data_IF_841992776077
#
_entry.id   IF_841992776077
#
_cell.length_a   1.000
_cell.length_b   1.000
_cell.length_c   1.000
_cell.angle_alpha   90.00
_cell.angle_beta   90.00
_cell.angle_gamma   90.00
#
_symmetry.space_group_name_H-M   'P 1'
#
loop_
_entity.id
_entity.type
_entity.pdbx_description
1 polymer ?
#
# COMPACT_ATOMS: atom_id res chain seq x y z
N UNK A 1 12.13 -1.72 31.46
CA UNK A 1 12.16 -2.25 30.10
C UNK A 1 12.04 -1.03 29.28
N UNK A 2 12.89 -0.52 28.51
CA UNK A 2 12.26 0.30 27.74
C UNK A 2 11.73 -0.02 26.70
N UNK A 3 10.51 0.77 26.20
CA UNK A 3 9.80 0.58 25.37
C UNK A 3 9.75 1.68 23.84
N UNK A 4 9.71 1.58 22.85
CA UNK A 4 9.28 2.60 22.42
C UNK A 4 8.27 2.33 20.89
N UNK A 5 7.93 3.50 20.48
CA UNK A 5 6.87 3.47 19.49
C UNK A 5 7.34 4.21 18.48
N UNK A 6 7.52 3.89 17.18
CA UNK A 6 7.04 4.70 15.92
C UNK A 6 5.81 4.70 15.76
N UNK A 7 4.97 6.09 15.56
CA UNK A 7 3.01 5.68 15.06
C UNK A 7 3.52 6.76 13.41
N UNK A 8 2.85 6.74 12.25
CA UNK A 8 2.25 7.29 11.55
C UNK A 8 1.38 8.63 11.91
N UNK A 9 1.60 9.70 11.32
CA UNK A 9 1.13 10.86 11.36
C UNK A 9 -0.68 10.76 10.88
N UNK A 10 -0.59 10.59 9.15
CA UNK A 10 -1.87 10.53 8.82
C UNK A 10 -2.44 9.30 9.33
N UNK A 11 -1.99 8.08 9.35
CA UNK A 11 -2.96 6.96 10.39
C UNK A 11 -3.01 7.36 11.73
N UNK A 12 -2.71 7.95 12.30
CA UNK A 12 -2.99 8.51 13.26
C UNK A 12 -4.23 9.36 13.35
N UNK A 13 -4.39 10.67 12.57
CA UNK A 13 -5.10 11.46 12.51
C UNK A 13 -6.66 11.01 12.49
N UNK A 14 -7.03 11.78 13.28
CA UNK A 14 -8.72 11.96 13.73
C UNK A 14 -8.63 10.24 14.61
N UNK A 15 -7.63 9.17 15.12
CA UNK A 15 -7.89 8.30 15.35
C UNK A 15 -6.95 8.21 16.80
N UNK A 16 -6.10 9.13 17.34
CA UNK A 16 -5.64 9.13 18.22
C UNK A 16 -5.17 10.66 18.98
N UNK A 17 -4.89 10.90 19.83
CA UNK A 17 -4.77 12.07 20.51
C UNK A 17 -3.88 12.32 20.92
N UNK A 18 -3.56 13.97 21.27
CA UNK A 18 -2.08 14.14 21.97
C UNK A 18 -2.07 13.76 23.05
N UNK A 19 -3.62 13.87 23.62
CA UNK A 19 -3.52 13.54 25.30
C UNK A 19 -2.94 11.45 25.64
N UNK A 20 -3.25 10.95 24.47
CA UNK A 20 -3.48 9.83 24.29
C UNK A 20 -1.42 9.35 24.40
N UNK A 21 -0.58 9.88 23.50
CA UNK A 21 0.76 10.09 23.12
C UNK A 21 1.30 10.73 24.55
N UNK A 22 0.99 11.55 25.10
CA UNK A 22 1.50 12.50 26.42
C UNK A 22 1.21 11.19 27.40
N UNK A 23 0.13 10.26 27.58
CA UNK A 23 -0.37 9.14 28.32
C UNK A 23 1.02 8.34 28.49
N UNK A 24 1.36 7.69 26.96
CA UNK A 24 2.77 6.73 26.92
C UNK A 24 3.64 7.33 27.60
N UNK A 25 4.23 9.05 27.10
CA UNK A 25 5.29 9.12 27.68
C UNK A 25 5.42 9.21 29.04
N UNK A 26 4.56 9.76 29.78
CA UNK A 26 4.34 9.77 30.82
C UNK A 26 4.23 8.32 31.61
N UNK A 27 4.45 7.78 31.17
CA UNK A 27 4.28 6.02 31.62
C UNK A 27 5.48 5.29 30.99
N UNK A 28 6.72 6.33 30.76
CA UNK A 28 8.28 6.06 30.06
C UNK A 28 8.41 5.63 28.79
N UNK A 29 6.97 5.57 27.77
CA UNK A 29 7.36 4.97 26.24
C UNK A 29 7.94 6.17 25.64
N UNK A 30 9.19 5.33 24.94
CA UNK A 30 9.79 7.19 24.09
C UNK A 30 8.85 6.64 22.35
N UNK A 31 7.98 7.67 22.59
CA UNK A 31 7.37 7.81 21.05
C UNK A 31 7.92 9.01 20.33
N UNK A 32 7.83 8.22 19.21
CA UNK A 32 8.16 9.15 17.47
C UNK A 32 6.64 9.80 17.05
N UNK A 33 7.01 10.49 15.79
CA UNK A 33 5.80 10.93 14.88
C UNK A 33 6.62 10.69 13.91
N UNK A 34 6.24 9.51 12.41
CA UNK A 34 6.19 9.65 11.26
C UNK A 34 5.89 10.47 10.34
N UNK A 35 6.53 11.63 9.46
CA UNK A 35 5.96 12.26 8.38
C UNK A 35 4.41 13.66 8.97
N UNK A 36 5.06 14.12 10.46
CA UNK A 36 3.99 15.50 10.80
C UNK A 36 4.11 16.07 9.59
N UNK A 37 2.94 16.98 9.40
CA UNK A 37 2.80 17.98 8.27
C UNK A 37 4.14 19.25 8.79
N UNK A 38 4.83 19.75 7.88
CA UNK A 38 6.12 20.10 8.06
C UNK A 38 5.98 21.68 6.77
N UNK A 39 6.54 22.53 7.35
CA UNK A 39 7.02 23.26 6.26
C UNK A 39 8.52 23.63 5.44
N UNK A 40 9.13 22.25 6.24
CA UNK A 40 10.21 22.03 5.32
C UNK A 40 10.25 20.41 4.24
N UNK A 41 8.73 20.06 4.13
CA UNK A 41 8.20 18.92 3.59
C UNK A 41 6.78 19.15 3.42
N UNK A 42 6.54 19.91 2.64
CA UNK A 42 4.92 20.22 2.82
C UNK A 42 3.48 19.11 2.16
N UNK A 43 4.51 17.75 1.45
CA UNK A 43 3.64 17.01 0.99
C UNK A 43 4.06 15.31 1.69
N UNK A 44 5.41 15.73 2.21
CA UNK A 44 5.90 14.21 3.05
C UNK A 44 5.24 14.00 4.11
N UNK A 45 3.94 14.22 4.57
CA UNK A 45 2.82 13.12 5.02
C UNK A 45 2.04 12.43 4.05
N UNK A 46 2.24 12.71 2.99
CA UNK A 46 1.85 11.86 2.07
C UNK A 46 2.55 10.35 1.83
N UNK A 47 3.85 10.41 2.06
CA UNK A 47 4.33 9.11 2.26
C UNK A 47 4.16 8.89 3.57
N UNK A 48 3.89 7.48 4.32
CA UNK A 48 3.56 6.63 4.89
C UNK A 48 4.64 6.25 5.72
N UNK A 49 4.46 5.45 7.01
CA UNK A 49 4.93 4.69 7.72
C UNK A 49 3.94 3.26 8.17
N UNK A 50 3.87 2.56 6.66
CA UNK A 50 3.19 1.71 7.01
C UNK A 50 2.61 -0.22 7.76
N UNK A 51 4.12 0.23 8.25
CA UNK A 51 4.51 -0.85 8.89
C UNK A 51 4.27 -1.42 10.29
N UNK A 52 3.64 -2.72 10.01
CA UNK A 52 2.66 -2.89 11.32
C UNK A 52 3.60 -4.11 11.33
N UNK A 53 4.75 -3.80 12.70
CA UNK A 53 5.79 -4.94 13.80
C UNK A 53 5.91 -4.62 15.20
N UNK A 54 6.35 -5.39 15.79
CA UNK A 54 6.68 -5.87 17.07
C UNK A 54 7.86 -6.45 16.79
N UNK A 55 8.64 -5.59 18.07
CA UNK A 55 10.35 -6.75 18.35
C UNK A 55 10.78 -6.59 19.78
N UNK A 56 10.80 -7.55 20.26
CA UNK A 56 11.20 -8.00 21.75
C UNK A 56 12.46 -8.45 22.13
N UNK A 57 12.87 -7.86 22.80
CA UNK A 57 14.24 -8.15 23.52
C UNK A 57 15.17 -9.01 22.10
N UNK A 58 14.93 -8.88 21.18
CA UNK A 58 16.01 -9.29 20.05
C UNK A 58 15.44 -11.06 19.60
N UNK A 59 14.94 -11.23 20.67
CA UNK A 59 14.09 -12.79 20.56
C UNK A 59 13.08 -13.19 19.98
N UNK A 60 11.85 -12.35 19.79
CA UNK A 60 10.83 -12.62 18.99
C UNK A 60 9.98 -11.08 18.11
N UNK A 61 9.97 -11.53 17.09
CA UNK A 61 9.10 -10.76 16.39
C UNK A 61 7.97 -10.84 15.12
N UNK A 62 7.33 -9.96 15.52
CA UNK A 62 5.93 -10.22 14.73
C UNK A 62 6.02 -9.13 13.61
N UNK A 63 5.04 -9.67 12.32
CA UNK A 63 5.02 -8.47 11.10
C UNK A 63 3.47 -8.93 10.73
N UNK A 64 2.69 -8.15 10.27
CA UNK A 64 1.40 -8.52 10.31
C UNK A 64 0.58 -6.94 9.50
N UNK A 65 -0.91 -7.10 9.09
CA UNK A 65 -1.45 -6.19 8.31
C UNK A 65 -2.22 -5.89 9.70
N UNK A 66 -2.13 -6.15 10.82
CA UNK A 66 -2.90 -5.79 11.92
C UNK A 66 -2.53 -4.46 12.74
N UNK A 67 -3.58 -3.82 12.93
CA UNK A 67 -3.18 -2.25 13.65
C UNK A 67 -3.37 -2.18 15.12
N UNK A 68 -3.25 -1.73 15.78
CA UNK A 68 -3.68 -1.69 17.57
C UNK A 68 -4.51 -0.76 17.57
N UNK A 69 -5.75 -1.46 17.36
CA UNK A 69 -7.14 -1.12 17.16
C UNK A 69 -8.16 -1.50 17.54
N UNK A 70 -9.48 -0.66 17.49
CA UNK A 70 -11.39 -1.40 18.00
C UNK A 70 -11.37 -2.44 16.71
N UNK A 71 -11.54 -1.88 15.56
CA UNK A 71 -11.61 -2.48 14.43
C UNK A 71 -11.10 -4.21 14.29
N UNK A 72 -9.69 -4.25 15.10
CA UNK A 72 -9.28 -5.60 15.30
C UNK A 72 -9.90 -6.39 16.31
N UNK A 73 -10.21 -6.53 16.87
CA UNK A 73 -10.90 -6.50 18.01
C UNK A 73 -12.17 -7.09 17.93
N UNK A 74 -13.18 -5.89 17.64
CA UNK A 74 -14.56 -6.01 17.25
C UNK A 74 -15.02 -5.68 18.37
N UNK A 75 -16.51 -5.97 18.21
CA UNK A 75 -17.39 -5.21 19.77
C UNK A 75 -18.44 -6.08 19.74
N UNK A 76 -18.20 -7.82 20.23
CA UNK A 76 -19.00 -8.59 20.58
C UNK A 76 -19.76 -8.30 21.19
N UNK A 77 -20.04 -7.48 22.19
CA UNK A 77 -21.69 -7.14 23.18
C UNK A 77 -22.37 -6.60 21.89
N UNK A 78 -21.65 -5.85 21.19
CA UNK A 78 -23.08 -5.18 19.61
C UNK A 78 -22.88 -6.01 18.42
N UNK A 79 -22.65 -7.29 18.46
CA UNK A 79 -22.26 -8.35 17.05
C UNK A 79 -21.30 -7.62 15.87
N UNK A 80 -20.58 -6.55 16.59
CA UNK A 80 -19.77 -6.63 15.24
C UNK A 80 -18.44 -7.32 15.65
N UNK A 81 -18.05 -8.17 14.83
CA UNK A 81 -16.99 -9.24 14.32
C UNK A 81 -15.79 -8.56 14.19
N UNK A 82 -14.44 -8.68 14.49
CA UNK A 82 -13.24 -8.18 14.16
C UNK A 82 -12.97 -8.24 12.78
N UNK A 83 -12.03 -7.58 12.54
CA UNK A 83 -11.45 -7.22 10.90
C UNK A 83 -10.78 -8.59 10.85
N UNK A 84 -10.80 -9.35 9.02
CA UNK A 84 -9.98 -10.22 9.27
C UNK A 84 -8.58 -9.56 8.71
N UNK A 85 -7.33 -10.90 9.14
CA UNK A 85 -5.93 -10.10 9.28
C UNK A 85 -5.57 -11.24 9.29
N UNK A 86 -3.66 -11.38 9.13
CA UNK A 86 -2.98 -12.22 8.96
C UNK A 86 -1.71 -11.44 9.44
N UNK A 87 -0.67 -12.17 10.52
CA UNK A 87 0.34 -11.76 11.07
C UNK A 87 1.18 -13.22 11.38
N UNK A 88 2.60 -12.78 11.38
CA UNK A 88 3.31 -14.08 11.57
C UNK A 88 4.23 -13.72 12.49
N UNK A 89 4.47 -14.70 13.39
CA UNK A 89 5.62 -14.47 14.37
C UNK A 89 6.51 -14.95 14.18
N UNK A 90 7.90 -14.12 14.06
CA UNK A 90 9.25 -15.13 13.90
C UNK A 90 9.97 -14.89 14.97
N UNK A 91 10.62 -15.94 15.26
CA UNK A 91 11.91 -16.45 16.19
C UNK A 91 13.38 -16.82 15.35
N UNK A 92 14.52 -16.47 16.21
CA UNK A 92 15.80 -16.79 15.33
C UNK A 92 16.20 -15.46 14.92
N UNK A 93 17.46 -16.07 13.52
CA UNK A 93 18.18 -14.62 13.05
C UNK A 93 17.92 -13.96 12.58
N UNK A 94 16.43 -14.36 11.81
CA UNK A 94 15.40 -13.26 11.47
C UNK A 94 14.92 -12.11 12.17
N UNK A 95 14.73 -12.11 13.02
CA UNK A 95 14.37 -10.81 14.26
C UNK A 95 14.94 -9.74 14.31
N UNK A 96 16.51 -9.91 14.15
CA UNK A 96 17.34 -8.67 13.72
C UNK A 96 17.05 -8.10 12.64
N UNK A 97 16.92 -8.65 11.55
CA UNK A 97 16.25 -7.82 10.10
C UNK A 97 14.74 -6.90 10.57
N UNK A 98 13.66 -7.53 11.94
CA UNK A 98 12.92 -6.44 12.22
C UNK A 98 13.57 -5.27 12.84
N UNK A 99 14.66 -5.59 13.98
CA UNK A 99 15.05 -4.91 14.83
C UNK A 99 15.97 -3.63 14.20
N UNK A 100 16.37 -4.13 12.65
CA UNK A 100 16.85 -3.27 12.23
C UNK A 100 16.01 -2.36 10.99
N UNK A 101 15.17 -2.82 10.92
CA UNK A 101 13.94 -1.90 9.94
C UNK A 101 13.38 -0.89 11.21
N UNK A 102 13.48 -1.15 12.53
CA UNK A 102 13.14 -0.23 13.31
C UNK A 102 13.73 0.97 13.80
N UNK A 103 15.11 0.33 13.74
CA UNK A 103 16.04 1.06 13.89
C UNK A 103 16.36 2.07 13.01
N UNK A 104 16.44 1.72 12.00
CA UNK A 104 16.64 2.73 10.78
C UNK A 104 15.64 3.73 10.76
N UNK A 105 14.15 3.72 11.38
CA UNK A 105 13.49 4.69 10.86
C UNK A 105 13.26 5.34 12.04
N UNK A 106 14.00 4.84 13.53
CA UNK A 106 14.09 5.88 14.67
C UNK A 106 15.33 6.37 14.37
N UNK A 107 16.20 6.12 13.48
CA UNK A 107 17.47 6.92 13.52
C UNK A 107 16.95 8.18 12.59
N UNK A 108 16.20 8.09 11.60
CA UNK A 108 15.22 8.82 10.74
C UNK A 108 14.74 9.97 11.12
N UNK A 109 14.03 9.53 12.29
CA UNK A 109 13.19 10.52 13.21
C UNK A 109 13.94 11.14 14.37
N UNK A 110 15.00 10.99 14.50
CA UNK A 110 15.88 11.50 15.59
C UNK A 110 17.17 11.12 15.93
N UNK A 111 17.98 11.34 16.87
CA UNK A 111 18.85 10.19 17.58
C UNK A 111 18.81 8.58 17.32
N UNK A 112 20.05 8.27 16.88
CA UNK A 112 19.77 6.74 16.56
C UNK A 112 19.62 6.15 18.03
N UNK A 113 19.14 4.97 18.18
CA UNK A 113 19.24 3.99 19.63
C UNK A 113 20.44 3.44 19.71
N UNK A 114 20.87 3.89 21.42
CA UNK A 114 21.73 3.60 21.74
C UNK A 114 22.53 2.24 21.32
N UNK A 115 23.77 2.02 21.45
CA UNK A 115 24.38 0.87 21.16
C UNK A 115 24.39 0.21 22.21
N UNK A 116 24.58 -1.15 21.44
CA UNK A 116 23.47 -2.24 21.92
C UNK A 116 22.07 -2.93 22.26
N UNK A 117 21.00 -1.80 21.80
CA UNK A 117 19.80 -1.97 21.93
C UNK A 117 19.29 -2.85 21.30
N UNK A 118 19.96 -3.23 20.01
CA UNK A 118 19.71 -4.47 19.17
C UNK A 118 20.37 -5.48 20.19
N UNK A 119 19.74 -6.53 20.50
CA UNK A 119 20.13 -7.41 21.29
C UNK A 119 19.85 -9.00 20.36
N UNK A 120 19.15 -8.97 19.35
CA UNK A 120 19.22 -10.17 18.50
C UNK A 120 20.50 -10.70 17.49
N UNK A 121 20.70 -11.77 18.15
CA UNK A 121 22.04 -12.70 17.91
C UNK A 121 21.92 -13.33 16.44
N UNK A 122 22.49 -12.81 15.06
CA UNK A 122 22.43 -12.99 14.19
C UNK A 122 22.73 -14.66 13.93
N UNK A 123 23.46 -15.24 14.69
CA UNK A 123 24.00 -16.66 14.38
C UNK A 123 23.02 -17.45 15.36
N UNK A 124 21.77 -16.78 16.74
CA UNK A 124 21.02 -17.75 16.82
C UNK A 124 20.44 -18.58 16.36
N UNK A 125 20.28 -20.23 16.49
CA UNK A 125 19.45 -21.26 15.38
C UNK A 125 17.71 -20.92 15.70
N UNK A 126 17.29 -20.69 14.65
CA UNK A 126 16.20 -20.29 15.05
C UNK A 126 14.81 -21.63 14.49
N UNK A 127 15.24 -22.82 13.59
CA UNK A 127 14.46 -23.85 13.15
C UNK A 127 14.87 -23.79 11.63
N UNK A 128 14.27 -24.74 10.92
CA UNK A 128 14.55 -24.81 9.77
C UNK A 128 14.08 -24.60 8.53
N UNK A 129 13.13 -23.16 9.21
CA UNK A 129 12.18 -22.54 8.08
C UNK A 129 12.81 -21.45 6.99
N UNK A 130 13.05 -21.94 5.75
CA UNK A 130 14.09 -20.73 5.40
C UNK A 130 12.92 -19.20 5.14
N UNK A 131 13.32 -18.26 5.54
CA UNK A 131 12.69 -16.82 5.20
C UNK A 131 13.68 -15.81 5.71
N UNK A 132 12.34 -14.74 4.93
CA UNK A 132 13.85 -13.35 5.17
C UNK A 132 12.66 -12.17 5.26
N UNK A 133 13.29 -11.19 5.73
CA UNK A 133 12.06 -9.82 6.45
C UNK A 133 12.30 -8.96 5.06
N UNK A 134 11.90 -8.23 4.27
CA UNK A 134 11.90 -7.23 3.52
C UNK A 134 11.03 -5.72 3.62
N UNK A 135 12.08 -5.02 4.14
CA UNK A 135 11.61 -3.78 4.75
C UNK A 135 11.89 -2.93 3.17
N UNK A 136 10.67 -2.43 3.28
CA UNK A 136 10.95 -1.13 2.14
C UNK A 136 10.96 0.17 2.49
N UNK A 137 11.67 1.01 1.56
CA UNK A 137 11.32 2.56 1.46
C UNK A 137 10.65 2.97 0.41
N UNK A 138 10.17 4.56 0.39
CA UNK A 138 9.95 4.92 -0.42
C UNK A 138 10.68 4.75 -1.77
N UNK A 139 10.29 4.77 -3.18
CA UNK A 139 11.08 5.06 -4.13
C UNK A 139 11.67 3.19 -4.73
N UNK A 140 11.37 2.46 -3.91
CA UNK A 140 12.44 1.35 -4.30
C UNK A 140 12.04 0.51 -4.94
N UNK A 141 10.89 0.06 -5.41
CA UNK A 141 9.65 -0.68 -5.88
C UNK A 141 10.10 -2.30 -5.78
N UNK A 142 10.73 -2.60 -4.39
CA UNK A 142 10.78 -4.12 -4.57
C UNK A 142 10.23 -4.74 -4.26
N UNK A 143 8.91 -5.00 -3.57
CA UNK A 143 8.22 -5.83 -3.45
C UNK A 143 6.99 -5.89 -4.85
N UNK A 144 6.93 -4.82 -5.18
CA UNK A 144 6.64 -4.92 -6.84
C UNK A 144 7.47 -5.87 -7.67
N UNK A 145 8.90 -5.96 -7.48
CA UNK A 145 9.56 -6.54 -8.60
C UNK A 145 9.49 -8.04 -7.94
N UNK A 146 9.09 -7.98 -6.73
CA UNK A 146 9.59 -9.06 -6.30
C UNK A 146 8.23 -10.05 -6.69
N UNK A 147 7.19 -9.46 -6.66
CA UNK A 147 5.45 -10.11 -6.74
C UNK A 147 5.34 -10.27 -7.65
N UNK A 148 6.53 -9.53 -9.39
CA UNK A 148 6.49 -9.60 -11.12
C UNK A 148 6.81 -11.23 -10.88
N UNK A 149 8.58 -11.50 -10.37
CA UNK A 149 8.76 -12.24 -10.38
C UNK A 149 8.30 -13.47 -9.89
N UNK A 150 7.27 -13.50 -8.77
CA UNK A 150 6.50 -14.68 -8.36
C UNK A 150 5.56 -15.05 -9.17
N UNK A 151 5.24 -13.92 -10.04
CA UNK A 151 3.99 -14.25 -11.04
C UNK A 151 4.24 -14.72 -12.10
N UNK A 152 5.68 -14.61 -12.56
CA UNK A 152 6.37 -15.11 -13.81
C UNK A 152 6.78 -16.68 -13.47
N UNK A 153 6.95 -17.20 -11.94
CA UNK A 153 7.63 -18.12 -12.21
C UNK A 153 6.77 -19.34 -11.71
N UNK A 154 5.58 -18.65 -10.94
CA UNK A 154 4.42 -19.62 -10.47
C UNK A 154 4.25 -20.46 -11.39
N UNK A 155 3.74 -22.22 -10.96
CA UNK A 155 3.65 -23.50 -12.26
C UNK A 155 1.98 -23.47 -12.12
N UNK A 156 1.70 -23.78 -10.73
CA UNK A 156 0.34 -24.67 -10.62
C UNK A 156 -0.62 -23.82 -9.94
N UNK A 157 -0.41 -22.51 -8.93
CA UNK A 157 -1.24 -21.72 -8.04
C UNK A 157 -0.42 -20.36 -7.79
N UNK A 158 -1.11 -19.00 -7.82
CA UNK A 158 -0.67 -18.34 -6.98
C UNK A 158 -2.00 -17.56 -6.66
N UNK A 159 -2.29 -17.27 -5.17
CA UNK A 159 -3.03 -16.93 -4.42
C UNK A 159 -2.69 -15.68 -3.84
N UNK A 160 -3.60 -14.27 -3.81
CA UNK A 160 -3.64 -13.50 -3.06
C UNK A 160 -4.70 -12.96 -2.13
N UNK A 161 -4.19 -12.13 -1.40
CA UNK A 161 -5.16 -11.65 -0.50
C UNK A 161 -4.82 -10.05 -0.31
N UNK A 162 -5.81 -9.15 -0.59
CA UNK A 162 -4.96 -7.77 -0.53
C UNK A 162 -6.34 -7.07 0.09
N UNK A 163 -6.26 -5.83 0.88
CA UNK A 163 -7.21 -5.19 1.37
C UNK A 163 -7.54 -3.99 0.38
N UNK A 164 -7.04 -3.44 -0.53
CA UNK A 164 -6.83 -2.38 -0.92
C UNK A 164 -6.34 -2.25 -2.13
N UNK A 165 -6.51 -3.14 -3.06
CA UNK A 165 -6.27 -3.46 -4.42
C UNK A 165 -6.47 -2.56 -5.40
N UNK A 166 -5.28 -1.77 -5.95
CA UNK A 166 -5.52 -0.97 -7.41
C UNK A 166 -3.97 -1.33 -7.94
N UNK A 167 -4.44 -2.23 -8.68
CA UNK A 167 -3.12 -2.82 -9.58
C UNK A 167 -2.67 -2.10 -10.69
N UNK A 168 -1.61 -2.01 -10.61
CA UNK A 168 -0.20 -1.26 -11.65
C UNK A 168 -0.51 -2.00 -12.49
N UNK A 169 0.04 -1.74 -14.04
CA UNK A 169 -0.25 -2.51 -15.40
C UNK A 169 0.89 -3.27 -15.26
N UNK A 170 1.78 -3.26 -14.87
CA UNK A 170 2.97 -3.94 -15.06
C UNK A 170 2.88 -5.42 -14.39
N UNK A 171 2.46 -5.21 -13.18
CA UNK A 171 1.74 -6.44 -11.93
C UNK A 171 0.28 -6.74 -12.65
N UNK A 172 -0.31 -6.14 -13.25
CA UNK A 172 -1.68 -6.90 -13.46
C UNK A 172 -1.22 -7.72 -15.21
N UNK A 173 -0.01 -7.46 -15.58
CA UNK A 173 0.08 -7.59 -16.83
C UNK A 173 0.83 -9.29 -16.46
N UNK A 174 1.74 -8.83 -15.45
CA UNK A 174 2.24 -10.21 -14.61
C UNK A 174 1.27 -11.55 -14.59
N UNK A 175 -0.04 -10.75 -13.46
CA UNK A 175 -0.86 -12.19 -13.22
C UNK A 175 -1.72 -12.54 -14.23
N UNK A 176 -1.94 -11.80 -15.36
CA UNK A 176 -2.57 -12.36 -16.34
C UNK A 176 -1.73 -13.34 -17.50
N UNK A 177 -0.26 -12.89 -17.43
CA UNK A 177 0.42 -13.79 -18.18
C UNK A 177 0.29 -15.22 -17.13
N UNK A 178 0.26 -15.19 -16.04
CA UNK A 178 0.19 -16.62 -15.39
C UNK A 178 -0.95 -17.33 -15.60
N UNK A 179 -2.10 -16.44 -15.48
CA UNK A 179 -3.71 -17.23 -15.66
C UNK A 179 -3.43 -18.07 -17.27
N UNK A 180 -2.76 -17.42 -17.92
CA UNK A 180 -2.79 -17.74 -19.28
C UNK A 180 -2.07 -18.72 -19.83
N UNK A 181 -1.09 -18.94 -18.77
CA UNK A 181 -0.22 -20.12 -18.90
C UNK A 181 -0.91 -21.37 -17.82
N UNK A 182 -1.54 -21.12 -17.95
CA UNK A 182 -2.61 -22.25 -16.96
C UNK A 182 -2.15 -22.19 -15.65
N UNK A 183 -1.40 -21.00 -14.68
CA UNK A 183 -1.61 -21.09 -13.31
C UNK A 183 -3.15 -20.59 -12.84
N UNK A 184 -3.51 -21.27 -11.46
CA UNK A 184 -4.48 -20.71 -10.53
C UNK A 184 -4.33 -19.66 -10.39
N UNK A 185 -4.56 -18.50 -11.06
CA UNK A 185 -4.33 -17.00 -10.08
C UNK A 185 -5.71 -16.54 -9.36
N UNK A 186 -6.08 -16.95 -7.71
CA UNK A 186 -6.80 -15.86 -7.48
C UNK A 186 -6.50 -15.13 -6.53
N UNK A 187 -8.14 -13.92 -6.62
CA UNK A 187 -7.58 -13.04 -5.70
C UNK A 187 -8.98 -12.98 -5.26
N UNK A 188 -8.33 -12.61 -3.37
CA UNK A 188 -9.55 -12.46 -2.35
C UNK A 188 -9.12 -10.99 -1.88
N UNK A 189 -10.46 -10.14 -1.84
CA UNK A 189 -10.32 -8.76 -1.97
C UNK A 189 -11.32 -8.26 -0.68
N UNK A 190 -11.74 -7.38 0.26
CA UNK A 190 -13.00 -7.02 0.85
C UNK A 190 -13.89 -6.46 -0.12
N UNK A 191 -15.49 -7.48 0.15
CA UNK A 191 -16.71 -6.17 -0.24
C UNK A 191 -17.26 -5.36 -0.01
N UNK A 192 -16.69 -4.73 1.14
CA UNK A 192 -16.71 -3.67 2.67
C UNK A 192 -15.23 -3.45 2.63
N UNK A 193 -15.45 -1.91 2.74
CA UNK A 193 -14.06 -1.27 2.91
C UNK A 193 -14.13 0.08 3.51
N UNK A 194 -13.77 0.47 4.33
CA UNK A 194 -13.62 1.79 5.45
C UNK A 194 -13.15 2.93 4.45
N UNK A 195 -12.78 2.60 3.26
CA UNK A 195 -12.69 3.87 2.48
C UNK A 195 -13.61 3.53 1.23
N UNK A 196 -14.56 4.31 1.34
CA UNK A 196 -15.86 4.16 0.19
C UNK A 196 -15.74 4.07 -1.07
N UNK A 197 -14.60 5.30 -1.19
CA UNK A 197 -14.02 5.67 -2.98
C UNK A 197 -13.22 4.18 -3.20
N UNK A 198 -12.34 3.47 -2.27
CA UNK A 198 -11.88 2.07 -3.35
C UNK A 198 -12.28 1.17 -3.40
N UNK A 199 -13.61 0.78 -3.06
CA UNK A 199 -14.32 -0.25 -3.63
C UNK A 199 -14.78 -0.12 -5.37
N UNK A 200 -15.47 0.57 -5.85
CA UNK A 200 -15.46 1.28 -7.03
C UNK A 200 -14.11 0.81 -8.07
N UNK A 201 -13.10 1.50 -7.21
CA UNK A 201 -11.45 1.46 -7.80
C UNK A 201 -11.54 0.07 -8.31
N UNK A 202 -11.55 -0.68 -6.95
CA UNK A 202 -11.10 -2.41 -6.94
C UNK A 202 -11.16 -2.83 -8.14
N UNK A 203 -12.60 -3.07 -7.76
CA UNK A 203 -14.00 -3.14 -9.17
C UNK A 203 -14.14 -3.45 -10.28
N UNK A 204 -13.01 -1.18 -11.08
CA UNK A 204 -13.09 -1.29 -12.11
C UNK A 204 -11.97 -2.14 -12.65
N UNK A 205 -10.68 -2.44 -11.90
CA UNK A 205 -9.80 -3.41 -12.29
C UNK A 205 -9.89 -4.43 -12.61
N UNK A 206 -10.99 -5.57 -11.84
CA UNK A 206 -11.32 -6.87 -11.87
C UNK A 206 -11.49 -7.34 -13.64
N UNK A 207 -12.34 -6.74 -14.47
CA UNK A 207 -12.68 -6.93 -15.83
C UNK A 207 -11.51 -7.77 -16.39
N UNK A 208 -10.75 -6.98 -16.53
CA UNK A 208 -9.13 -6.86 -16.87
C UNK A 208 -8.85 -8.23 -16.55
N UNK A 209 -8.39 -8.47 -15.41
CA UNK A 209 -8.20 -9.94 -14.41
C UNK A 209 -9.26 -11.26 -15.10
N UNK A 210 -10.37 -10.50 -14.62
CA UNK A 210 -11.60 -12.04 -15.24
C UNK A 210 -11.52 -12.22 -16.69
N UNK A 211 -11.19 -11.81 -17.32
CA UNK A 211 -10.82 -11.80 -19.31
C UNK A 211 -9.52 -12.80 -19.35
N UNK A 212 -8.78 -12.72 -18.35
CA UNK A 212 -7.41 -13.53 -18.47
C UNK A 212 -7.31 -14.85 -17.62
N UNK A 213 -8.79 -15.23 -17.31
CA UNK A 213 -9.05 -16.23 -16.49
C UNK A 213 -8.50 -16.37 -14.92
N UNK A 214 -7.65 -15.38 -14.68
CA UNK A 214 -7.64 -14.78 -13.12
C UNK A 214 -9.15 -14.78 -12.29
N UNK A 215 -9.29 -15.47 -11.01
CA UNK A 215 -10.25 -15.87 -10.47
C UNK A 215 -10.40 -14.57 -9.32
N UNK A 216 -11.76 -13.59 -9.20
CA UNK A 216 -11.57 -12.60 -8.20
C UNK A 216 -12.93 -12.96 -7.19
N UNK A 217 -12.49 -13.07 -6.22
CA UNK A 217 -13.63 -13.08 -4.80
C UNK A 217 -13.32 -12.09 -3.85
N UNK A 218 -14.61 -11.63 -3.46
CA UNK A 218 -15.17 -10.45 -2.46
C UNK A 218 -15.30 -10.96 -0.97
N UNK A 219 -14.80 -10.95 -0.17
CA UNK A 219 -15.02 -11.33 1.41
C UNK A 219 -16.34 -10.69 2.32
N UNK A 220 -17.36 -11.82 2.51
CA UNK A 220 -18.46 -11.01 2.42
C UNK A 220 -18.59 -10.56 4.51
N UNK A 221 -17.41 -10.85 5.08
CA UNK A 221 -17.59 -10.18 6.44
C UNK A 221 -17.31 -8.68 6.31
N UNK A 222 -16.81 -8.60 7.72
CA UNK A 222 -16.96 -6.61 8.17
C UNK A 222 -15.88 -5.92 7.17
N UNK A 223 -14.76 -6.54 7.39
CA UNK A 223 -13.48 -6.33 6.48
C UNK A 223 -12.63 -6.92 6.30
N UNK A 224 -11.74 -7.56 5.28
CA UNK A 224 -10.58 -8.24 4.80
C UNK A 224 -9.26 -7.47 4.59
N UNK A 225 -8.82 -7.30 5.49
CA UNK A 225 -7.30 -6.30 5.80
C UNK A 225 -6.14 -6.94 5.49
N UNK A 226 -6.07 -8.31 5.60
CA UNK A 226 -5.12 -9.07 5.28
C UNK A 226 -4.30 -8.61 3.85
N UNK A 227 -3.07 -8.69 3.63
CA UNK A 227 -2.00 -8.92 2.84
C UNK A 227 -1.08 -9.78 2.98
N UNK A 228 -1.70 -10.98 1.79
CA UNK A 228 -0.74 -12.42 1.58
C UNK A 228 -0.88 -12.77 0.23
N UNK A 229 0.24 -13.61 -0.21
CA UNK A 229 0.08 -14.28 -0.83
C UNK A 229 0.60 -15.71 -0.78
N UNK A 230 0.75 -16.81 -2.00
CA UNK A 230 1.12 -18.30 -1.25
C UNK A 230 1.36 -18.64 -3.19
N UNK A 231 2.28 -19.38 -3.20
CA UNK A 231 2.72 -20.08 -4.78
C UNK A 231 3.03 -21.28 -4.68
N UNK A 232 2.49 -21.98 -5.20
CA UNK A 232 2.33 -23.28 -5.67
C UNK A 232 2.74 -24.24 -4.21
N UNK A 233 2.22 -23.76 -3.28
CA UNK A 233 1.95 -24.55 -1.82
C UNK A 233 3.46 -24.13 -0.73
N UNK A 234 4.13 -23.46 -1.15
CA UNK A 234 5.86 -23.69 -0.78
C UNK A 234 6.03 -22.20 -0.79
N UNK A 235 5.84 -21.15 -1.78
CA UNK A 235 6.44 -19.69 -1.34
C UNK A 235 5.12 -19.12 -0.71
N UNK A 236 5.71 -18.12 0.42
CA UNK A 236 4.12 -17.32 0.88
C UNK A 236 5.14 -15.91 1.37
N UNK A 237 4.04 -14.99 1.60
CA UNK A 237 4.41 -13.65 1.46
C UNK A 237 3.16 -13.16 2.67
N UNK A 238 3.66 -12.53 3.96
CA UNK A 238 2.53 -11.83 4.98
C UNK A 238 3.09 -10.53 4.91
N UNK A 239 2.42 -9.65 5.37
CA UNK A 239 3.37 -8.49 5.94
C UNK A 239 1.89 -6.76 5.42
N UNK A 240 2.49 -6.04 5.47
CA UNK A 240 2.32 -4.78 5.75
C UNK A 240 1.84 -3.97 3.95
N UNK A 241 1.86 -4.69 3.15
CA UNK A 241 2.36 -4.31 1.67
C UNK A 241 0.73 -4.95 0.81
N UNK A 242 -0.05 -3.51 0.49
CA UNK A 242 -0.87 -3.81 -0.33
C UNK A 242 -0.11 -3.77 -1.53
N UNK A 243 -1.65 -4.63 -2.79
CA UNK A 243 -1.35 -4.34 -4.32
C UNK A 243 -1.38 -3.19 -4.98
N UNK A 244 -1.51 -2.47 -4.35
CA UNK A 244 -1.42 -0.82 -4.80
C UNK A 244 -0.24 0.10 -4.96
N UNK A 245 -0.29 1.50 -5.73
CA UNK A 245 0.90 2.22 -5.81
C UNK A 245 1.36 2.79 -4.84
N UNK A 246 0.62 3.43 -4.18
CA UNK A 246 0.56 3.62 -2.52
C UNK A 246 1.93 2.96 -1.76
N UNK A 247 1.48 1.55 -1.53
CA UNK A 247 2.17 0.79 -0.86
C UNK A 247 3.20 0.64 -2.02
N UNK A 248 3.56 0.04 -3.15
CA UNK A 248 4.37 0.08 -3.62
C UNK A 248 5.80 0.83 -3.95
N UNK A 249 5.15 2.50 -3.95
CA UNK A 249 6.17 3.13 -4.78
C UNK A 249 6.09 4.12 -3.30
N UNK A 250 5.25 4.61 -2.68
CA UNK A 250 5.08 5.83 -1.94
C UNK A 250 5.39 5.42 -0.08
N UNK A 251 5.24 4.51 0.28
CA UNK A 251 4.82 3.99 1.72
C UNK A 251 6.42 3.56 2.66
N UNK A 252 6.42 2.89 3.50
CA UNK A 252 7.53 1.94 4.47
C UNK A 252 6.91 1.10 4.43
N UNK A 253 7.17 -0.17 4.08
CA UNK A 253 6.71 -1.22 4.26
C UNK A 253 7.74 -2.51 4.62
N UNK A 254 6.46 -3.49 5.95
CA UNK A 254 7.72 -4.73 5.55
C UNK A 254 6.73 -6.12 5.93
N UNK A 255 7.34 -6.90 5.35
CA UNK A 255 6.31 -8.18 4.78
C UNK A 255 8.07 -9.45 5.13
N UNK A 256 7.22 -10.25 5.35
CA UNK A 256 7.64 -11.58 5.60
C UNK A 256 7.82 -12.58 4.30
N UNK A 257 8.80 -13.01 4.11
CA UNK A 257 8.73 -13.73 2.66
C UNK A 257 9.33 -15.24 3.35
N UNK A 258 8.77 -16.75 3.07
CA UNK A 258 9.04 -17.95 3.75
C UNK A 258 9.05 -18.59 2.51
N UNK A 259 9.86 -19.53 2.33
CA UNK A 259 10.28 -20.26 1.25
C UNK A 259 10.27 -22.10 2.06
N UNK A 260 9.13 -22.03 2.34
CA UNK A 260 8.87 -23.61 2.80
C UNK A 260 7.63 -24.48 2.85
N UNK A 261 7.44 -25.42 2.19
CA UNK A 261 6.34 -26.37 2.11
C UNK A 261 4.96 -26.48 3.02
N UNK A 262 5.59 -26.61 4.31
CA UNK A 262 4.77 -26.80 5.54
C UNK A 262 3.78 -25.34 5.55
N UNK A 263 4.77 -24.15 5.77
CA UNK A 263 4.40 -22.90 6.06
C UNK A 263 3.50 -22.55 4.51
N UNK A 264 3.74 -23.03 3.32
CA UNK A 264 2.92 -22.80 1.96
C UNK A 264 1.76 -23.35 2.02
N UNK A 265 1.64 -24.47 2.68
CA UNK A 265 0.42 -25.26 2.88
C UNK A 265 -0.98 -25.32 3.69
N UNK A 266 0.01 -24.39 5.07
CA UNK A 266 -0.83 -23.83 5.87
C UNK A 266 -1.68 -22.38 5.28
N UNK A 267 -0.86 -21.73 4.64
CA UNK A 267 -1.57 -20.67 3.82
C UNK A 267 -2.35 -20.66 3.18
N UNK A 268 -2.39 -22.03 1.86
CA UNK A 268 -3.38 -22.36 0.97
C UNK A 268 -4.57 -23.15 1.69
N UNK A 269 -4.20 -23.57 3.22
CA UNK A 269 -5.41 -24.04 3.67
C UNK A 269 -5.99 -22.41 4.70
N UNK A 270 -5.37 -21.81 5.16
CA UNK A 270 -6.25 -20.59 5.54
C UNK A 270 -6.86 -19.73 4.31
N UNK A 271 -5.90 -19.75 3.11
CA UNK A 271 -6.76 -19.12 2.13
C UNK A 271 -8.30 -19.62 1.56
N UNK A 272 -8.45 -20.78 1.36
CA UNK A 272 -9.60 -21.52 1.40
C UNK A 272 -10.56 -21.69 2.04
N UNK A 273 -9.66 -21.21 3.57
CA UNK A 273 -10.73 -21.10 4.77
C UNK A 273 -11.71 -19.89 4.56
N UNK A 274 -10.29 -18.70 4.21
CA UNK A 274 -11.38 -17.31 3.85
C UNK A 274 -12.51 -17.48 2.83
N UNK A 275 -12.16 -18.36 1.52
CA UNK A 275 -12.71 -18.73 0.43
C UNK A 275 -14.49 -19.09 1.29
N UNK A 276 -14.43 -19.94 1.74
CA UNK A 276 -15.85 -20.22 2.95
C UNK A 276 -16.66 -19.24 2.86
N UNK A 277 -16.40 -17.90 3.19
CA UNK A 277 -17.23 -17.23 3.30
C UNK A 277 -17.01 -15.42 2.47
N UNK A 278 -16.85 -15.89 1.13
CA UNK A 278 -16.36 -14.97 0.06
C UNK A 278 -17.31 -15.29 -1.42
N UNK A 279 -17.37 -14.34 -2.19
CA UNK A 279 -18.86 -14.48 -3.23
C UNK A 279 -17.79 -14.62 -4.82
N UNK A 280 -17.29 -15.31 -5.23
CA UNK A 280 -16.90 -15.07 -6.73
C UNK A 280 -17.35 -14.02 -7.74
N UNK A 281 -16.72 -13.27 -7.75
CA UNK A 281 -17.08 -12.09 -9.14
C UNK A 281 -16.69 -12.84 -10.54
N UNK A 282 -18.17 -12.85 -11.04
CA UNK A 282 -17.91 -13.35 -11.88
C UNK A 282 -18.75 -12.63 -13.43
N UNK A 283 -18.22 -12.62 -15.06
CA UNK A 283 -18.08 -11.95 -15.76
C UNK A 283 -19.46 -12.25 -16.39
N UNK A 284 -20.46 -11.23 -16.78
CA UNK A 284 -22.17 -11.33 -17.05
C UNK A 284 -21.47 -11.69 -18.70
N UNK A 285 -21.97 -13.05 -19.02
CA UNK A 285 -21.81 -13.19 -20.69
C UNK A 285 -22.51 -12.63 -21.72
N UNK A 286 -23.98 -12.32 -21.20
CA UNK A 286 -24.42 -11.32 -22.10
C UNK A 286 -24.36 -10.03 -22.49
N UNK A 287 -22.66 -9.43 -22.00
CA UNK A 287 -22.56 -8.37 -23.03
C UNK A 287 -21.13 -8.59 -23.44
N UNK A 288 -20.81 -10.34 -23.70
CA UNK A 288 -19.26 -10.60 -24.40
C UNK A 288 -20.20 -11.45 -25.27
N UNK A 289 -21.36 -12.07 -25.89
CA UNK A 289 -22.16 -12.87 -27.13
C UNK A 289 -22.34 -11.78 -27.58
N UNK A 290 -23.21 -10.26 -27.76
CA UNK A 290 -22.95 -9.49 -28.75
C UNK A 290 -22.51 -8.97 -29.14
N UNK A 291 -20.62 -9.06 -28.74
CA UNK A 291 -19.84 -8.79 -29.75
C UNK A 291 -19.14 -9.52 -30.96
N UNK A 292 -19.69 -10.71 -31.27
CA UNK A 292 -19.24 -11.56 -32.01
C UNK A 292 -20.02 -11.57 -33.36
N UNK A 293 -21.60 -11.21 -32.81
CA UNK A 293 -22.59 -11.08 -34.17
C UNK A 293 -22.24 -9.98 -34.90
N UNK A 294 -21.09 -9.40 -35.52
CA UNK A 294 -21.39 -8.72 -36.58
C UNK A 294 -22.40 -7.45 -37.08
N UNK A 295 -23.61 -7.36 -36.27
CA UNK A 295 -24.34 -6.25 -36.24
C UNK A 295 -24.72 -4.92 -35.46
N UNK A 296 -24.01 -3.65 -35.86
CA UNK A 296 -24.24 -2.50 -34.74
C UNK A 296 -25.27 -2.40 -34.33
N UNK A 297 -25.69 -2.31 -32.90
CA UNK A 297 -27.08 -1.59 -33.11
C UNK A 297 -26.58 -1.06 -31.28
N UNK A 298 -27.63 0.11 -31.24
CA UNK A 298 -27.45 0.79 -29.93
C UNK A 298 -27.35 0.63 -28.08
N UNK A 299 -27.09 1.70 -27.83
CA UNK A 299 -26.06 0.81 -26.34
C UNK A 299 -28.00 0.77 -25.45
N UNK A 300 -28.25 -0.10 -25.05
CA UNK A 300 -29.18 -0.56 -23.39
C UNK A 300 -28.16 0.23 -22.22
N UNK A 301 -28.79 1.25 -21.41
CA UNK A 301 -28.49 0.88 -20.43
C UNK A 301 -28.41 0.37 -19.25
N UNK A 302 -27.20 -0.50 -18.72
CA UNK A 302 -27.00 -1.00 -17.74
C UNK A 302 -25.96 -0.21 -16.22
N UNK A 303 -26.99 0.38 -15.32
CA UNK A 303 -26.00 0.88 -14.22
C UNK A 303 -25.62 -0.03 -13.52
N UNK A 304 -24.00 0.49 -13.53
CA UNK A 304 -23.33 -0.44 -12.66
C UNK A 304 -21.61 1.09 -12.81
N UNK A 305 -22.06 1.41 -11.39
CA UNK A 305 -20.78 1.83 -10.91
C UNK A 305 -19.60 3.15 -11.57
N UNK A 306 -20.20 4.80 -11.83
CA UNK A 306 -19.38 5.48 -12.77
C UNK A 306 -18.10 5.95 -11.95
N UNK A 307 -18.24 5.89 -10.90
CA UNK A 307 -16.87 6.37 -9.76
C UNK A 307 -15.69 5.88 -9.72
N UNK A 308 -15.92 4.24 -9.96
CA UNK A 308 -14.74 3.35 -9.40
C UNK A 308 -13.81 3.66 -10.74
N UNK A 309 -15.11 3.44 -12.65
CA UNK A 309 -14.37 3.55 -13.36
C UNK A 309 -13.83 4.95 -13.84
N UNK A 310 -14.00 6.10 -13.30
CA UNK A 310 -13.35 7.48 -13.14
C UNK A 310 -11.63 7.68 -12.17
N UNK A 311 -11.54 6.85 -11.05
CA UNK A 311 -10.66 6.54 -10.57
C UNK A 311 -9.23 5.83 -10.98
N UNK A 312 -10.02 4.70 -11.29
CA UNK A 312 -9.31 3.58 -12.71
C UNK A 312 -8.65 4.50 -13.95
N UNK A 313 -9.77 5.40 -14.20
CA UNK A 313 -9.46 6.28 -15.34
C UNK A 313 -9.06 7.63 -15.39
N UNK A 314 -8.33 8.14 -14.11
CA UNK A 314 -7.53 8.97 -13.61
C UNK A 314 -6.33 9.07 -14.21
N UNK A 315 -5.99 7.45 -13.76
CA UNK A 315 -4.37 6.73 -13.99
C UNK A 315 -4.47 6.38 -15.62
N UNK A 316 -5.21 6.47 -16.06
CA UNK A 316 -5.24 6.16 -18.27
C UNK A 316 -6.20 7.09 -18.32
N UNK A 317 -6.40 8.47 -18.05
CA UNK A 317 -7.26 9.64 -18.90
C UNK A 317 -5.30 10.55 -19.02
N UNK A 318 -4.18 10.27 -18.52
CA UNK A 318 -3.27 10.98 -18.70
C UNK A 318 -2.39 10.06 -20.30
N UNK A 319 -2.61 8.66 -20.29
CA UNK A 319 -2.63 7.88 -21.31
C UNK A 319 -3.27 8.08 -22.57
N UNK A 320 -4.90 8.13 -21.93
CA UNK A 320 -6.14 8.12 -23.20
C UNK A 320 -6.28 9.52 -23.69
N UNK A 321 -5.50 10.41 -23.07
CA UNK A 321 -5.98 12.13 -23.70
C UNK A 321 -4.44 11.90 -24.55
N UNK A 322 -3.05 11.77 -24.10
CA UNK A 322 -2.01 11.48 -24.84
C UNK A 322 -2.25 10.22 -26.38
N UNK A 323 -2.97 9.19 -25.80
CA UNK A 323 -3.97 8.55 -27.26
C UNK A 323 -4.57 9.63 -28.10
N UNK A 324 -5.43 10.23 -27.43
CA UNK A 324 -6.57 10.47 -28.60
C UNK A 324 -6.54 12.11 -29.42
N UNK A 325 -5.00 12.51 -28.49
CA UNK A 325 -4.42 13.44 -29.49
C UNK A 325 -3.20 13.28 -30.55
N UNK A 326 -2.75 11.95 -30.19
CA UNK A 326 -2.20 11.41 -31.79
C UNK A 326 -2.95 10.57 -32.40
N UNK A 327 -3.99 10.33 -32.30
CA UNK A 327 -4.65 9.80 -33.27
C UNK A 327 -4.13 7.99 -33.79
N UNK A 328 -3.68 7.24 -32.16
CA UNK A 328 -3.09 5.94 -32.67
C UNK A 328 -3.71 5.23 -31.47
N UNK A 329 -4.96 5.22 -31.44
CA UNK A 329 -6.04 3.90 -30.75
C UNK A 329 -6.98 3.78 -30.89
N UNK A 330 -7.96 3.07 -30.72
CA UNK A 330 -9.47 2.79 -30.94
C UNK A 330 -9.84 2.67 -29.57
N UNK A 331 -10.76 3.79 -28.96
CA UNK A 331 -11.52 4.32 -27.64
C UNK A 331 -12.14 3.20 -27.58
N UNK A 332 -12.04 2.25 -26.49
CA UNK A 332 -13.44 1.54 -26.32
C UNK A 332 -14.77 2.32 -25.83
N UNK A 333 -16.23 1.86 -26.03
CA UNK A 333 -16.99 2.61 -25.35
C UNK A 333 -17.00 2.70 -23.39
N UNK A 334 -16.40 3.00 -22.70
CA UNK A 334 -16.21 2.67 -21.37
C UNK A 334 -15.43 4.21 -21.61
N UNK A 335 -14.41 4.26 -22.47
CA UNK A 335 -13.16 5.15 -22.45
C UNK A 335 -13.93 6.83 -23.29
N UNK A 336 -14.64 6.41 -23.79
CA UNK A 336 -15.80 7.44 -24.48
C UNK A 336 -16.58 8.42 -23.22
N UNK A 337 -17.38 7.13 -22.23
CA UNK A 337 -17.52 8.31 -21.56
C UNK A 337 -17.10 8.67 -20.15
N UNK A 338 -15.94 8.13 -19.72
CA UNK A 338 -14.98 8.82 -19.01
C UNK A 338 -14.15 10.23 -19.22
N UNK A 339 -14.12 10.31 -20.86
CA UNK A 339 -13.47 11.38 -21.20
C UNK A 339 -14.71 12.32 -21.74
N UNK A 340 -16.12 12.41 -21.82
CA UNK A 340 -17.38 13.02 -22.16
C UNK A 340 -17.16 13.24 -20.37
N UNK A 341 -17.24 12.55 -19.20
CA UNK A 341 -17.63 12.98 -18.04
C UNK A 341 -16.58 14.00 -17.43
N UNK A 342 -14.77 13.66 -17.80
CA UNK A 342 -14.00 14.50 -17.41
C UNK A 342 -13.96 15.82 -18.28
N UNK A 343 -14.71 15.94 -19.61
CA UNK A 343 -14.71 17.66 -20.72
C UNK A 343 -15.77 17.93 -19.48
N UNK A 344 -17.00 17.45 -19.20
CA UNK A 344 -18.03 18.04 -18.54
C UNK A 344 -17.23 18.50 -17.37
N UNK A 345 -16.44 17.65 -16.75
CA UNK A 345 -16.07 18.43 -15.04
C UNK A 345 -15.21 19.22 -15.14
N UNK A 346 -13.64 19.33 -16.43
CA UNK A 346 -13.00 20.33 -16.76
C UNK A 346 -14.06 22.03 -17.37
N UNK A 347 -15.03 21.14 -18.19
CA UNK A 347 -15.83 22.63 -18.55
C UNK A 347 -16.49 23.64 -17.34
N UNK A 348 -17.11 22.55 -16.23
CA UNK A 348 -17.87 23.31 -15.58
C UNK A 348 -16.60 23.98 -14.33
N UNK A 349 -15.15 23.35 -14.38
CA UNK A 349 -14.47 24.44 -13.20
C UNK A 349 -13.99 25.31 -14.41
N UNK A 350 -13.77 25.01 -15.71
CA UNK A 350 -13.20 26.29 -16.51
C UNK A 350 -14.48 27.50 -16.47
N UNK A 351 -15.47 27.07 -16.40
CA UNK A 351 -16.50 28.17 -16.25
C UNK A 351 -16.67 28.83 -14.88
N UNK A 352 -16.47 27.83 -13.67
CA UNK A 352 -15.99 29.03 -12.02
C UNK A 352 -14.79 29.20 -12.22
N UNK A 353 -13.84 29.08 -12.58
CA UNK A 353 -12.77 29.93 -12.79
C UNK A 353 -12.77 31.19 -14.26
N UNK A 354 -13.76 31.01 -14.69
CA UNK A 354 -13.89 31.97 -15.66
C UNK A 354 -14.66 33.33 -14.83
N UNK A 355 -15.85 32.81 -14.31
CA UNK A 355 -16.96 33.51 -13.31
C UNK A 355 -16.43 33.59 -11.49
N UNK A 356 -15.66 32.93 -11.27
CA UNK A 356 -14.66 33.62 -10.01
C UNK A 356 -13.10 33.31 -9.95
N UNK A 357 -12.44 34.00 -10.65
CA UNK A 357 -11.53 33.65 -10.70
C UNK A 357 -10.45 33.59 -9.00
N UNK A 358 -11.24 34.55 -9.07
CA UNK A 358 -10.28 34.77 -7.41
C UNK A 358 -10.36 33.83 -6.41
N UNK A 359 -11.68 33.22 -6.40
CA UNK A 359 -11.85 31.96 -5.40
C UNK A 359 -11.05 30.68 -5.83
N UNK A 360 -10.26 30.70 -7.24
CA UNK A 360 -9.09 29.79 -7.46
C UNK A 360 -7.39 30.23 -7.61
N UNK A 361 -7.75 31.68 -7.90
CA UNK A 361 -6.40 32.36 -7.77
C UNK A 361 -5.79 32.68 -6.55
N UNK A 362 -6.72 32.81 -5.38
CA UNK A 362 -6.31 32.99 -4.41
C UNK A 362 -5.52 31.84 -3.33
N UNK A 363 -6.18 30.90 -3.34
CA UNK A 363 -6.03 29.40 -3.42
C UNK A 363 -4.42 28.63 -3.60
N UNK A 364 -4.74 28.69 -5.24
CA UNK A 364 -3.05 28.45 -6.06
C UNK A 364 -2.17 29.77 -5.50
N UNK A 365 -2.16 30.89 -5.09
CA UNK A 365 -1.47 31.78 -4.69
C UNK A 365 -0.68 31.54 -3.20
N UNK A 366 -1.86 31.23 -2.56
CA UNK A 366 -1.24 31.10 -1.23
C UNK A 366 -0.33 29.63 -1.13
N UNK A 367 -0.90 28.58 -1.83
CA UNK A 367 -0.12 27.67 -2.19
C UNK A 367 1.68 27.89 -2.78
N UNK A 368 1.30 28.84 -3.73
CA UNK A 368 2.83 28.89 -4.32
C UNK A 368 3.58 29.61 -3.49
N UNK A 369 3.21 30.83 -2.38
CA UNK A 369 3.59 31.41 -1.59
C UNK A 369 4.37 30.22 -0.41
N UNK A 370 3.41 29.52 -0.18
CA UNK A 370 3.77 28.32 0.93
C UNK A 370 5.07 27.76 0.69
N UNK A 371 4.97 27.17 -0.85
CA UNK A 371 6.23 26.44 -1.25
C UNK A 371 7.32 27.17 -1.19
N UNK A 372 6.94 28.49 -1.78
CA UNK A 372 8.22 29.43 -2.11
C UNK A 372 8.52 29.56 -0.56
N UNK A 373 7.87 29.97 0.31
CA UNK A 373 8.69 30.05 2.21
C UNK A 373 9.52 28.92 2.27
N UNK A 374 8.86 27.59 2.23
CA UNK A 374 9.29 26.46 2.64
C UNK A 374 10.73 26.00 1.79
N UNK A 375 10.57 25.93 0.01
CA UNK A 375 12.12 26.17 0.01
C UNK A 375 13.24 27.07 0.10
N UNK A 376 12.44 28.67 0.18
CA UNK A 376 13.80 29.55 1.11
C UNK A 376 14.10 28.98 2.84
N UNK A 377 13.17 28.76 3.35
CA UNK A 377 13.77 28.16 4.82
C UNK A 377 14.35 26.81 4.31
N UNK A 378 14.51 25.74 3.58
CA UNK A 378 15.16 24.94 3.50
C UNK A 378 16.57 25.13 3.05
N UNK A 379 16.83 26.06 2.00
CA UNK A 379 17.61 26.74 1.46
C UNK A 379 18.80 27.22 2.96
N UNK A 380 17.82 28.41 3.35
CA UNK A 380 18.50 29.04 4.58
C UNK A 380 19.36 27.96 5.64
N UNK A 381 18.80 26.49 5.70
CA UNK A 381 18.56 25.51 6.72
C UNK A 381 19.99 24.79 6.45
N UNK A 382 20.13 24.45 5.19
CA UNK A 382 21.24 24.10 4.35
C UNK A 382 22.83 24.98 4.46
N UNK A 383 22.53 26.40 4.06
CA UNK A 383 23.89 27.12 4.29
C UNK A 383 24.03 27.30 5.80
N UNK A 384 23.32 27.39 6.67
CA UNK A 384 23.75 27.33 8.22
C UNK A 384 24.43 25.95 8.55
N UNK A 385 23.97 24.98 8.09
CA UNK A 385 24.69 23.44 8.36
C UNK A 385 26.04 23.40 7.34
N UNK A 386 26.01 24.26 6.45
CA UNK A 386 27.46 23.99 5.71
C UNK A 386 28.53 24.97 6.25
N UNK A 387 27.70 26.71 6.55
CA UNK A 387 28.37 27.44 7.24
C UNK A 387 29.59 26.47 8.31
N UNK A 388 28.32 25.82 9.54
CA UNK A 388 29.05 25.25 10.66
C UNK A 388 30.07 24.08 11.02
N UNK A 389 30.18 23.24 9.59
CA UNK A 389 30.85 22.46 9.14
C UNK A 389 32.09 22.94 8.45
N UNK A 390 32.08 24.29 7.70
CA UNK A 390 33.25 24.90 7.85
C UNK A 390 33.86 25.51 9.01
N UNK A 391 33.51 25.63 10.06
CA UNK A 391 33.92 26.30 11.42
C UNK A 391 34.35 25.63 12.37
N UNK A 392 34.19 23.65 12.43
CA UNK A 392 34.90 22.82 13.15
C UNK A 392 36.44 22.95 12.90
N UNK A 393 37.14 23.10 13.74
CA UNK A 393 38.55 22.85 14.13
C UNK A 393 38.77 21.12 13.58
N UNK A 394 39.69 21.33 12.27
CA UNK A 394 39.86 19.97 12.25
C UNK A 394 40.86 19.10 13.59
N UNK A 395 40.37 17.82 14.10
CA UNK A 395 40.99 17.69 14.67
C UNK A 395 42.40 16.86 14.63
N UNK A 396 43.44 17.11 13.20
CA UNK A 396 44.68 15.86 12.69
C UNK A 396 45.78 17.67 13.43
N UNK A 397 45.92 16.99 14.26
CA UNK A 397 47.31 17.28 15.13
C UNK A 397 48.19 16.11 14.97
N UNK A 398 49.04 15.75 14.74
CA UNK A 398 49.87 15.05 14.83
C UNK A 398 51.10 14.91 16.02
N UNK A 399 50.73 14.10 17.07
CA UNK A 399 51.49 14.09 18.13
C UNK A 399 52.94 13.37 17.59
N UNK A 400 54.04 14.61 18.17
CA UNK A 400 55.63 14.09 17.85
C UNK A 400 55.74 13.41 18.90
#
# INVERSE_FOLDING_TARGET
MPVRVIYDWLGGLGKTSRRFWNRLRAGGVEVRCYNPPSPASPLGWLSRDHRKMLAVDGTVGFVSGLCVGQAWVGEPARGIAPWRDTGVEVRGPAVKQIDDAFARMWALLGAPLPDGTTTADPTARGGDTNLRVVATMPNTAGLLRLGELVAALARERLWLTDAYYAGITTYVQALRSAARDGVDVRLLVPNGTDIPLLRPLSRAGYRTLLHAGVRVFEWNGPMLHAKTAVADGRWARVGSTNLNPASWLGNCELDVIVDDDAFGRQMEAMYLDDLTNATEVLLNERLTMRRNDGRSDSPASGGGGSAGRAAAGLLRIGNAVGAAVTNHRHLEPVENRIMLVAAIVLAIVGGLVAVFPRLIAYPIAAVAIWFAGALFYRSCRLRRTANRAAIAPSSDSPAA
#
